data_IF_438658257705
#
_entry.id   IF_438658257705
#
_cell.length_a   1.000
_cell.length_b   1.000
_cell.length_c   1.000
_cell.angle_alpha   90.00
_cell.angle_beta   90.00
_cell.angle_gamma   90.00
#
_symmetry.space_group_name_H-M   'P 1'
#
loop_
_entity.id
_entity.type
_entity.pdbx_description
1 polymer ?
#
# COMPACT_ATOMS: atom_id res chain seq x y z
N UNK A 1 -17.10 7.03 0.18
CA UNK A 1 -15.89 5.88 0.79
C UNK A 1 -15.24 6.63 1.91
N UNK A 2 -14.95 5.76 2.65
CA UNK A 2 -14.75 5.94 4.53
C UNK A 2 -13.27 5.45 3.94
N UNK A 3 -12.55 6.78 5.05
CA UNK A 3 -10.95 6.05 5.09
C UNK A 3 -10.64 4.80 5.35
N UNK A 4 -11.54 4.40 6.24
CA UNK A 4 -11.21 2.75 6.67
C UNK A 4 -11.39 1.96 5.81
N UNK A 5 -12.43 2.36 5.06
CA UNK A 5 -12.52 0.78 3.80
C UNK A 5 -11.66 1.10 2.84
N UNK A 6 -11.19 2.60 2.07
CA UNK A 6 -10.08 3.04 1.40
C UNK A 6 -8.98 2.11 2.04
N UNK A 7 -8.26 1.90 3.28
CA UNK A 7 -7.47 1.15 3.47
C UNK A 7 -7.11 -0.50 3.56
N UNK A 8 -8.56 -0.51 4.14
CA UNK A 8 -8.74 -1.68 3.75
C UNK A 8 -8.43 -2.50 2.42
N UNK A 9 -8.89 -2.17 1.54
CA UNK A 9 -9.36 -2.20 -0.48
C UNK A 9 -7.59 -2.11 -0.51
N UNK A 10 -7.25 -1.15 -0.38
CA UNK A 10 -5.72 -1.05 -0.63
C UNK A 10 -4.70 -2.71 0.05
N UNK A 11 -4.93 -2.22 0.87
CA UNK A 11 -4.21 -3.73 1.68
C UNK A 11 -4.54 -4.82 1.28
N UNK A 12 -5.86 -5.15 1.05
CA UNK A 12 -6.06 -6.30 0.38
C UNK A 12 -5.69 -6.41 -1.37
N UNK A 13 -5.60 -5.77 -1.99
CA UNK A 13 -5.25 -5.45 -3.52
C UNK A 13 -3.80 -5.87 -3.07
N UNK A 14 -2.76 -4.81 -2.23
CA UNK A 14 -1.33 -5.37 -2.19
C UNK A 14 -1.12 -6.80 -1.71
N UNK A 15 -1.93 -6.99 -0.77
CA UNK A 15 -1.63 -9.10 -0.79
C UNK A 15 -2.17 -9.82 -2.21
N UNK A 16 -2.92 -9.40 -3.12
CA UNK A 16 -3.33 -10.01 -4.00
C UNK A 16 -2.18 -9.87 -5.30
N UNK A 17 -1.77 -8.91 -5.36
CA UNK A 17 -0.20 -8.20 -6.26
C UNK A 17 0.54 -9.18 -6.11
N UNK A 18 0.90 -9.56 -7.81
CA UNK A 18 2.14 -10.67 -7.70
C UNK A 18 3.59 -9.53 -8.38
N UNK A 19 3.09 -8.37 -8.59
CA UNK A 19 4.25 -7.52 -8.73
C UNK A 19 5.23 -7.56 -7.38
N UNK A 20 6.69 -7.80 -7.43
CA UNK A 20 7.62 -7.85 -6.44
C UNK A 20 7.33 -6.49 -5.69
N UNK A 21 7.47 -6.56 -4.49
CA UNK A 21 7.17 -5.57 -3.82
C UNK A 21 8.48 -4.52 -3.45
N UNK A 22 9.70 -4.95 -4.00
CA UNK A 22 11.13 -3.71 -4.19
C UNK A 22 10.35 -3.06 -5.68
N UNK A 23 9.28 -3.66 -6.92
CA UNK A 23 9.35 -2.81 -7.61
C UNK A 23 8.44 -2.07 -7.43
N UNK A 24 7.36 -2.27 -6.89
CA UNK A 24 6.46 -1.49 -5.91
C UNK A 24 7.04 -0.23 -5.36
N UNK A 25 7.79 -0.42 -4.57
CA UNK A 25 8.61 0.44 -3.62
C UNK A 25 9.71 1.23 -4.74
N UNK A 26 9.88 1.16 -5.73
CA UNK A 26 10.87 1.82 -6.58
C UNK A 26 9.52 2.20 -7.16
N UNK A 27 8.28 2.66 -7.81
CA UNK A 27 7.90 3.04 -8.67
C UNK A 27 6.90 3.82 -7.70
N UNK A 28 6.19 3.34 -6.59
CA UNK A 28 5.33 3.80 -5.45
C UNK A 28 6.24 4.94 -4.43
N UNK A 29 7.51 4.97 -4.53
CA UNK A 29 8.26 5.64 -3.50
C UNK A 29 7.93 5.56 -2.68
N UNK A 30 7.23 4.10 -2.07
CA UNK A 30 6.67 3.97 -0.53
C UNK A 30 8.05 3.09 -0.11
N UNK A 31 8.70 2.78 1.10
CA UNK A 31 9.90 2.07 1.21
C UNK A 31 9.09 0.60 1.48
N UNK A 32 10.38 -0.39 1.00
CA UNK A 32 9.79 -1.97 1.36
C UNK A 32 9.62 -1.88 2.63
N UNK A 33 10.07 -1.97 3.59
CA UNK A 33 9.70 -1.76 4.72
C UNK A 33 8.25 -1.64 4.68
N UNK A 34 7.93 -0.73 4.69
CA UNK A 34 6.52 0.19 5.17
C UNK A 34 5.37 -1.14 4.21
N UNK A 35 5.30 -1.56 2.83
CA UNK A 35 4.95 -2.05 1.91
C UNK A 35 4.87 -3.42 2.90
N UNK A 36 5.83 -4.04 3.05
CA UNK A 36 5.74 -5.20 4.00
C UNK A 36 4.98 -5.08 5.25
N UNK A 37 5.15 -4.41 5.93
CA UNK A 37 4.37 -3.99 7.31
C UNK A 37 3.08 -3.70 7.02
N UNK A 38 2.49 -3.02 5.86
CA UNK A 38 1.33 -2.55 5.36
C UNK A 38 0.65 -3.88 4.70
N UNK A 39 1.05 -4.47 3.96
CA UNK A 39 0.57 -6.04 3.69
C UNK A 39 0.60 -7.06 5.15
N UNK A 40 1.17 -6.75 5.62
CA UNK A 40 1.09 -8.02 6.95
C UNK A 40 -0.19 -7.60 7.73
N UNK A 41 -0.34 -6.10 7.78
CA UNK A 41 -1.23 -5.49 8.93
C UNK A 41 -1.36 -4.68 10.19
N UNK A 42 0.77 -5.01 10.04
CA UNK A 42 1.15 -4.05 11.58
C UNK A 42 1.13 -2.67 11.47
N UNK A 43 0.68 -1.83 10.20
CA UNK A 43 0.37 -0.73 10.17
C UNK A 43 -0.52 -0.38 11.11
N UNK A 44 -0.99 -0.15 12.06
CA UNK A 44 -2.53 0.22 12.63
C UNK A 44 -3.07 1.87 12.00
N UNK A 45 -2.13 2.96 12.07
CA UNK A 45 -2.10 4.21 11.39
C UNK A 45 -0.91 4.39 10.66
N UNK A 46 -1.45 3.89 8.92
CA UNK A 46 -0.80 4.91 7.95
C UNK A 46 -0.95 6.08 7.60
N UNK A 47 -0.08 6.39 7.27
CA UNK A 47 0.41 7.94 6.66
C UNK A 47 -0.63 8.50 5.23
N UNK A 48 -1.53 9.13 5.20
CA UNK A 48 -2.07 9.48 3.90
C UNK A 48 -1.17 9.44 2.50
N UNK A 49 0.29 10.29 2.92
CA UNK A 49 1.42 9.77 2.01
C UNK A 49 1.05 8.70 1.35
N UNK A 50 1.59 7.81 2.27
CA UNK A 50 1.70 6.52 1.69
C UNK A 50 1.06 5.72 1.52
N UNK A 51 -0.43 5.90 1.90
CA UNK A 51 -2.08 5.74 0.49
C UNK A 51 -2.06 5.97 -0.13
N UNK A 52 -1.75 7.50 -0.61
CA UNK A 52 -2.13 8.06 -1.32
C UNK A 52 -1.01 7.87 -2.91
N UNK A 53 0.57 7.49 -2.60
CA UNK A 53 1.46 7.09 -3.06
C UNK A 53 1.09 5.72 -3.86
N UNK A 54 0.84 5.06 -2.73
CA UNK A 54 0.11 3.59 -3.23
C UNK A 54 -0.62 2.98 -4.04
N UNK A 55 -1.81 4.15 -3.76
CA UNK A 55 -2.94 4.39 -4.29
C UNK A 55 -2.76 4.57 -5.88
N UNK A 56 -2.19 5.42 -6.19
CA UNK A 56 -1.90 6.07 -7.48
C UNK A 56 -0.88 5.13 -8.29
N UNK A 57 0.13 4.29 -7.51
CA UNK A 57 0.70 3.15 -8.27
C UNK A 57 -0.39 1.89 -8.45
N UNK A 58 -1.58 2.11 -7.87
CA UNK A 58 -2.76 0.86 -7.90
C UNK A 58 -3.40 1.27 -9.16
N UNK A 59 -3.56 2.22 -9.53
CA UNK A 59 -4.92 2.54 -10.84
C UNK A 59 -4.10 3.52 -11.47
N UNK A 60 -2.68 3.49 -11.81
CA UNK A 60 -2.40 3.61 -13.29
C UNK A 60 -1.91 2.57 -14.29
#
# INVERSE_FOLDING_TARGET
MSLLKFDADLRRWLKAEKTPIVKIAAESGVTVSWLQKYRNGTIKNPTLRNLVALWEYANR
#
